data_IF_673422021006
#
_entry.id   IF_673422021006
#
_cell.length_a   1.000
_cell.length_b   1.000
_cell.length_c   1.000
_cell.angle_alpha   90.00
_cell.angle_beta   90.00
_cell.angle_gamma   90.00
#
_symmetry.space_group_name_H-M   'P 1'
#
loop_
_entity.id
_entity.type
_entity.pdbx_description
1 polymer ?
#
# COMPACT_ATOMS: atom_id res chain seq x y z
N UNK A 1 22.48 1.35 29.04
CA UNK A 1 21.84 0.68 28.45
C UNK A 1 21.45 1.77 27.26
N UNK A 2 21.50 0.34 26.26
CA UNK A 2 21.02 1.05 24.67
C UNK A 2 19.59 0.89 24.92
N UNK A 3 18.54 2.10 24.50
CA UNK A 3 16.85 1.40 23.96
C UNK A 3 17.03 0.56 22.59
N UNK A 4 16.63 -0.80 22.41
CA UNK A 4 16.34 -1.36 21.32
C UNK A 4 14.52 -1.20 21.26
N UNK A 5 13.92 -1.01 20.28
CA UNK A 5 13.05 -0.83 19.34
C UNK A 5 12.06 -2.00 19.62
N UNK A 6 11.06 -2.24 20.33
CA UNK A 6 10.38 -3.75 20.37
C UNK A 6 10.15 -3.93 18.72
N UNK A 7 10.01 -5.09 17.90
CA UNK A 7 9.69 -5.33 16.77
C UNK A 7 8.93 -7.00 16.99
N UNK A 8 7.50 -6.98 15.69
CA UNK A 8 6.63 -7.61 15.98
C UNK A 8 7.39 -8.88 15.00
N UNK A 9 7.26 -10.08 15.17
CA UNK A 9 7.46 -11.08 14.33
C UNK A 9 6.43 -11.61 13.50
N UNK A 10 6.57 -11.03 12.01
CA UNK A 10 5.27 -11.03 11.30
C UNK A 10 5.69 -12.28 10.33
N UNK A 11 4.61 -13.62 10.25
CA UNK A 11 4.83 -15.10 9.76
C UNK A 11 4.23 -14.67 8.18
N UNK A 12 3.57 -13.88 7.06
CA UNK A 12 3.18 -13.42 5.93
C UNK A 12 3.38 -12.16 5.46
N UNK A 13 3.27 -11.74 4.55
CA UNK A 13 3.28 -10.87 3.89
C UNK A 13 1.54 -10.71 2.99
N UNK A 14 1.17 -9.32 2.93
CA UNK A 14 0.13 -8.60 1.91
C UNK A 14 0.57 -9.79 0.50
N UNK A 15 -0.48 -9.72 -0.23
CA UNK A 15 -0.33 -10.16 -1.58
C UNK A 15 0.24 -8.81 -2.40
N UNK A 16 0.74 -9.07 -3.80
CA UNK A 16 1.08 -8.09 -4.39
C UNK A 16 -0.20 -7.78 -5.51
N UNK A 17 -0.52 -7.08 -6.08
CA UNK A 17 -1.55 -6.44 -6.89
C UNK A 17 -1.33 -5.05 -7.71
N UNK A 18 -0.77 -6.21 -9.30
CA UNK A 18 -0.72 -5.31 -10.27
C UNK A 18 -1.94 -4.86 -11.41
N UNK A 19 -2.07 -3.60 -11.14
CA UNK A 19 -3.13 -3.02 -12.06
C UNK A 19 -2.60 -2.04 -13.45
N UNK A 20 -3.13 -2.18 -14.65
CA UNK A 20 -2.62 -2.50 -16.22
C UNK A 20 -2.04 -2.80 -16.03
N UNK A 21 -1.48 -1.81 -17.34
CA UNK A 21 -0.02 -2.36 -18.45
C UNK A 21 0.54 -1.45 -19.13
N UNK A 22 1.94 -2.29 -19.33
CA UNK A 22 3.24 -1.38 -19.85
C UNK A 22 3.33 -0.06 -19.04
N UNK A 23 3.87 0.91 -19.25
CA UNK A 23 4.68 2.12 -18.36
C UNK A 23 3.71 2.78 -17.44
N UNK A 24 2.01 2.44 -17.88
CA UNK A 24 1.34 3.09 -16.79
C UNK A 24 0.87 2.12 -15.59
N UNK A 25 1.44 0.65 -15.27
CA UNK A 25 0.82 -0.10 -14.77
C UNK A 25 1.56 0.64 -13.16
N UNK A 26 0.74 0.06 -12.29
CA UNK A 26 0.60 0.40 -10.85
C UNK A 26 0.44 -0.87 -10.10
N UNK A 27 1.49 -0.90 -8.99
CA UNK A 27 1.16 -2.09 -8.00
C UNK A 27 1.03 -2.02 -6.46
N UNK A 28 0.57 -2.48 -6.12
CA UNK A 28 0.17 -2.25 -4.70
C UNK A 28 0.00 -3.30 -3.89
N UNK A 29 0.11 -3.05 -2.11
CA UNK A 29 0.00 -4.44 -1.69
C UNK A 29 2.15 -5.09 -1.31
N UNK A 30 2.35 -5.95 -0.61
CA UNK A 30 3.70 -6.57 -0.03
C UNK A 30 4.22 -6.23 1.20
N UNK A 31 3.37 -5.05 1.74
CA UNK A 31 3.52 -5.41 3.25
C UNK A 31 3.78 -6.23 4.51
N UNK A 32 5.15 -5.86 4.79
CA UNK A 32 5.47 -7.18 5.85
C UNK A 32 5.35 -6.61 7.20
N UNK A 33 4.23 -5.57 7.79
CA UNK A 33 4.14 -4.88 8.44
C UNK A 33 3.42 -4.52 8.66
N UNK A 34 2.81 -3.41 9.85
CA UNK A 34 1.88 -2.64 9.88
C UNK A 34 2.44 -1.57 9.21
N UNK A 35 1.29 -0.47 8.96
CA UNK A 35 0.94 0.48 8.30
C UNK A 35 2.27 1.27 8.69
N UNK A 36 3.12 2.03 7.98
CA UNK A 36 4.23 3.22 7.81
C UNK A 36 5.18 2.56 9.06
N UNK A 37 4.93 0.60 9.61
CA UNK A 37 5.99 0.47 10.52
C UNK A 37 7.26 0.24 9.75
N UNK A 38 8.34 0.96 9.23
CA UNK A 38 8.92 0.70 8.50
C UNK A 38 10.60 0.54 8.91
N UNK A 39 10.26 0.60 9.75
CA UNK A 39 11.76 0.01 11.30
C UNK A 39 11.72 -1.10 11.59
N UNK A 40 10.72 -2.06 11.31
CA UNK A 40 10.62 -3.36 11.47
C UNK A 40 9.67 -4.38 10.22
N UNK A 41 9.62 -3.45 9.15
CA UNK A 41 9.50 -4.15 7.81
C UNK A 41 9.11 -3.45 6.42
N UNK A 42 9.23 -4.52 5.41
CA UNK A 42 8.94 -3.86 4.65
C UNK A 42 7.64 -3.46 3.94
N UNK A 43 7.77 -1.57 3.29
CA UNK A 43 6.41 -1.26 2.77
C UNK A 43 6.94 -0.80 1.11
N UNK A 44 6.72 -1.80 0.01
CA UNK A 44 7.59 -1.44 -1.10
C UNK A 44 6.67 -0.57 -1.88
N UNK A 45 5.60 -0.84 -1.43
CA UNK A 45 4.55 0.44 -2.51
C UNK A 45 3.66 0.69 -1.68
N UNK A 46 3.62 2.61 -1.57
CA UNK A 46 3.10 3.41 -1.06
C UNK A 46 1.43 3.71 -1.15
N UNK A 47 0.63 3.66 -0.56
CA UNK A 47 -1.10 3.79 -0.59
C UNK A 47 -0.74 4.80 -1.69
N UNK A 48 -2.06 4.24 -2.90
CA UNK A 48 -2.26 5.19 -3.88
C UNK A 48 -4.13 5.76 -3.47
N UNK A 49 -4.68 6.57 -4.54
CA UNK A 49 -5.28 7.64 -4.60
C UNK A 49 -6.03 7.31 -5.95
N UNK A 50 -7.46 7.24 -5.75
CA UNK A 50 -8.17 7.13 -7.88
C UNK A 50 -8.94 8.19 -6.97
N UNK A 51 -9.27 9.09 -8.36
CA UNK A 51 -10.99 9.52 -7.94
C UNK A 51 -11.66 8.96 -9.07
N UNK A 52 -12.46 9.32 -7.90
CA UNK A 52 -13.87 9.03 -9.14
C UNK A 52 -14.61 9.78 -10.29
N UNK A 53 -14.59 9.54 -11.46
CA UNK A 53 -14.77 9.89 -12.80
C UNK A 53 -16.56 9.35 -13.22
N UNK A 54 -17.85 10.47 -12.98
CA UNK A 54 -18.41 9.77 -13.48
C UNK A 54 -19.02 10.08 -15.16
N UNK A 55 -19.42 9.44 -15.89
CA UNK A 55 -19.82 9.45 -17.28
C UNK A 55 -20.85 10.04 -17.35
N UNK A 56 -21.74 10.87 -16.61
CA UNK A 56 -22.98 11.85 -16.36
C UNK A 56 -22.01 12.67 -15.73
N UNK A 57 -23.42 13.74 -15.63
CA UNK A 57 -23.33 14.92 -14.84
C UNK A 57 -23.60 14.68 -13.40
N UNK A 58 -22.91 14.65 -12.42
CA UNK A 58 -22.93 14.13 -11.02
C UNK A 58 -24.08 15.28 -10.18
N UNK A 59 -24.11 16.94 -10.81
CA UNK A 59 -24.43 17.82 -9.72
C UNK A 59 -26.25 17.92 -10.25
N UNK A 60 -26.79 16.87 -11.32
CA UNK A 60 -28.22 16.63 -11.20
C UNK A 60 -28.75 15.64 -10.17
N UNK A 61 -28.01 14.97 -9.66
CA UNK A 61 -28.64 14.59 -8.08
C UNK A 61 -28.22 14.79 -6.74
#
# INVERSE_FOLDING_TARGET
MAFEFPKQPYSGKIGTTTIGAGKGALTLGGEESYPFYVFEGKMPNPPKIAMEIWDYDPSKD
#
